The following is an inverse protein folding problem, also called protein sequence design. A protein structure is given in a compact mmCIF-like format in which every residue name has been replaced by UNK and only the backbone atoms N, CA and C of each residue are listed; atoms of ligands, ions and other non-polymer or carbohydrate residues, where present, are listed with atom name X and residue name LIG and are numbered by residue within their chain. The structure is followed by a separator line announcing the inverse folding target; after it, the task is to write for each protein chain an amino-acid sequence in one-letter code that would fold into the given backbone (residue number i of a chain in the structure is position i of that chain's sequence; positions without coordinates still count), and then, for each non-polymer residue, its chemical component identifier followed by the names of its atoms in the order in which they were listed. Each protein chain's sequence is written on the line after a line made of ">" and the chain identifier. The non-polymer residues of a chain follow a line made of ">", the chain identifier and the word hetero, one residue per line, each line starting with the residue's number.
data_IF_309704761173
#
_entry.id   IF_309704761173
#
_cell.length_a   1.000
_cell.length_b   1.000
_cell.length_c   1.000
_cell.angle_alpha   90.00
_cell.angle_beta   90.00
_cell.angle_gamma   90.00
#
_symmetry.space_group_name_H-M   'P 1'
#
loop_
_entity.id
_entity.type
_entity.pdbx_description
1 polymer ?
#
# COMPACT_ATOMS: atom_id res chain seq x y z
N UNK A 1 -1.44 4.41 3.55
CA UNK A 1 -1.09 3.26 3.71
C UNK A 1 0.37 2.89 4.03
N UNK A 2 1.03 1.58 3.97
CA UNK A 2 2.48 1.33 4.46
C UNK A 2 3.78 2.41 3.52
N UNK A 3 3.85 2.60 2.49
CA UNK A 3 4.49 3.04 1.52
C UNK A 3 3.79 4.42 0.83
N UNK A 4 4.37 5.48 0.46
CA UNK A 4 3.85 6.52 -0.74
C UNK A 4 2.93 7.42 0.18
N UNK A 5 2.32 7.88 -1.01
CA UNK A 5 1.02 8.68 -0.84
C UNK A 5 -0.23 8.46 -1.57
N UNK A 6 -1.67 8.21 -1.45
CA UNK A 6 -2.29 8.58 -2.47
C UNK A 6 -3.12 9.53 -2.91
N UNK A 7 -3.45 9.77 -4.53
CA UNK A 7 -4.07 11.29 -4.82
C UNK A 7 -4.79 10.31 -5.45
N UNK A 8 -6.11 11.45 -5.44
CA UNK A 8 -7.16 11.33 -6.56
C UNK A 8 -6.28 11.96 -8.11
N UNK A 9 -6.73 11.43 -9.04
CA UNK A 9 -6.09 11.13 -10.62
C UNK A 9 -7.28 11.21 -11.09
N UNK A 10 -7.28 12.44 -12.52
CA UNK A 10 -7.96 12.56 -13.34
C UNK A 10 -7.58 12.26 -14.92
N UNK A 11 -8.39 11.09 -15.76
CA UNK A 11 -8.09 11.38 -17.31
C UNK A 11 -8.71 12.09 -17.89
N UNK A 12 -8.36 12.69 -18.78
CA UNK A 12 -9.36 13.26 -19.53
C UNK A 12 -9.33 12.46 -20.94
N UNK A 13 -8.49 11.42 -20.63
CA UNK A 13 -9.16 10.36 -22.24
C UNK A 13 -10.72 9.55 -22.14
N UNK A 14 -10.84 9.17 -20.99
CA UNK A 14 -11.51 8.50 -20.65
C UNK A 14 -12.75 9.17 -19.78
N UNK A 15 -12.78 10.33 -19.44
CA UNK A 15 -13.14 11.26 -18.32
C UNK A 15 -13.45 10.28 -16.89
N UNK A 16 -12.82 9.34 -16.78
CA UNK A 16 -12.45 8.97 -15.69
C UNK A 16 -11.59 8.97 -14.30
N UNK A 17 -11.79 8.93 -13.10
CA UNK A 17 -10.82 9.21 -11.81
C UNK A 17 -10.56 8.00 -11.30
N UNK A 18 -9.43 8.01 -10.97
CA UNK A 18 -8.36 7.05 -10.26
C UNK A 18 -8.11 7.42 -9.15
N UNK A 19 -7.50 6.11 -8.40
CA UNK A 19 -6.29 6.73 -7.39
C UNK A 19 -4.99 6.07 -7.33
N UNK A 20 -4.17 7.12 -7.37
CA UNK A 20 -3.13 7.22 -7.80
C UNK A 20 -1.79 6.98 -6.26
N UNK A 21 -1.90 5.57 -6.49
CA UNK A 21 -0.50 5.72 -5.23
C UNK A 21 0.96 6.13 -5.96
N UNK A 22 1.86 7.02 -5.38
CA UNK A 22 3.17 7.79 -5.27
C UNK A 22 4.15 6.91 -4.39
N UNK A 23 5.52 6.60 -4.94
CA UNK A 23 6.00 5.92 -4.25
C UNK A 23 7.27 6.91 -4.76
N UNK A 24 8.38 7.43 -3.55
CA UNK A 24 9.05 7.98 -3.91
C UNK A 24 10.52 6.61 -3.95
N UNK A 25 11.74 6.42 -4.77
CA UNK A 25 12.50 5.20 -5.27
C UNK A 25 13.34 5.91 -3.74
N UNK A 26 14.07 6.73 -3.91
CA UNK A 26 15.26 7.12 -2.55
C UNK A 26 14.36 6.91 -0.71
N UNK A 27 13.21 7.43 -0.88
CA UNK A 27 12.44 7.16 0.52
C UNK A 27 12.11 5.64 0.75
N UNK A 28 12.25 4.90 -0.33
CA UNK A 28 11.90 3.60 -0.22
C UNK A 28 13.54 2.98 0.53
N UNK A 29 14.58 3.04 -0.49
CA UNK A 29 15.60 2.81 0.34
C UNK A 29 16.30 3.36 1.68
N UNK A 30 16.21 4.70 1.82
CA UNK A 30 16.46 5.12 2.88
C UNK A 30 15.90 4.20 4.14
N UNK A 31 14.60 4.27 3.88
CA UNK A 31 13.42 3.19 5.13
C UNK A 31 14.01 1.68 5.71
N UNK A 32 15.48 1.53 4.59
CA UNK A 32 15.64 -0.18 4.54
C UNK A 32 17.29 0.04 4.97
N UNK A 33 17.79 1.37 5.06
CA UNK A 33 19.10 1.26 5.35
C UNK A 33 19.95 1.19 4.10
N UNK A 34 19.18 1.32 3.27
CA UNK A 34 20.19 1.41 1.64
C UNK A 34 21.05 2.17 1.39
N UNK A 35 21.26 3.30 1.93
CA UNK A 35 22.68 4.47 1.93
C UNK A 35 23.79 4.24 1.53
N UNK A 36 24.45 3.89 0.50
CA UNK A 36 25.87 3.45 0.59
C UNK A 36 26.87 2.58 -0.53
N UNK A 37 25.96 1.77 -1.31
CA UNK A 37 26.22 1.35 -2.41
C UNK A 37 26.01 2.12 -3.74
N UNK A 38 26.81 2.71 -4.21
CA UNK A 38 26.82 2.81 -5.78
C UNK A 38 26.17 1.59 -6.85
N UNK A 39 25.35 2.30 -7.45
CA UNK A 39 24.16 1.48 -8.47
C UNK A 39 24.86 1.90 -10.02
N UNK A 40 25.39 1.21 -10.90
CA UNK A 40 25.69 1.48 -12.01
C UNK A 40 24.97 0.44 -13.20
N UNK A 41 23.78 1.43 -13.63
CA UNK A 41 23.66 0.89 -15.06
C UNK A 41 24.27 0.38 -16.05
N UNK A 42 24.96 -0.64 -17.11
CA UNK A 42 25.83 -0.56 -17.61
C UNK A 42 27.26 -0.37 -17.43
N UNK A 43 27.74 -2.04 -17.63
CA UNK A 43 29.03 -2.29 -17.14
C UNK A 43 29.92 -1.38 -17.95
N UNK A 44 30.90 -0.66 -17.24
CA UNK A 44 32.21 -0.19 -17.37
C UNK A 44 32.97 0.36 -16.01
N UNK A 45 33.85 0.04 -15.34
CA UNK A 45 34.42 0.27 -14.07
C UNK A 45 35.37 1.51 -14.55
N UNK A 46 35.63 2.49 -14.14
CA UNK A 46 36.50 3.26 -14.48
C UNK A 46 36.95 4.10 -13.21
N UNK A 47 38.30 3.60 -12.65
CA UNK A 47 38.82 3.70 -10.96
C UNK A 47 39.24 5.56 -11.61
N UNK A 48 38.78 6.54 -10.83
CA UNK A 48 39.06 7.70 -10.59
C UNK A 48 40.23 7.46 -9.30
N UNK A 49 41.08 8.13 -9.68
CA UNK A 49 42.24 8.03 -7.93
C UNK A 49 42.13 9.46 -7.23
N UNK A 50 42.51 8.83 -6.24
CA UNK A 50 42.02 9.70 -4.85
C UNK A 50 44.01 10.66 -4.38
N UNK A 51 43.80 11.48 -5.19
CA UNK A 51 45.29 12.45 -4.94
C UNK A 51 44.74 12.96 -3.13
N UNK A 52 45.84 12.69 -2.82
CA UNK A 52 46.65 12.63 -1.11
C UNK A 52 47.24 14.27 -1.10
N UNK A 53 47.43 14.90 -0.11
CA UNK A 53 48.30 15.62 0.48
C UNK A 53 47.65 16.67 1.25
N UNK A 54 47.91 18.21 2.43
CA UNK A 54 48.99 17.62 3.46
C UNK A 54 48.86 18.31 4.41
N UNK A 55 49.12 17.53 5.81
CA UNK A 55 48.90 18.43 6.91
C UNK A 55 49.94 19.89 7.15
N UNK A 56 50.62 20.30 8.10
CA UNK A 56 50.25 20.34 9.89
C UNK A 56 50.28 21.65 10.42
N UNK A 57 49.49 21.46 11.59
CA UNK A 57 50.31 21.98 12.73
C UNK A 57 49.89 22.00 14.41
N UNK A 58 49.96 21.52 15.36
CA UNK A 58 50.18 21.84 16.39
C UNK A 58 50.70 21.02 17.79
N UNK A 59 51.57 21.19 18.64
CA UNK A 59 52.44 20.38 19.64
C UNK A 59 52.03 20.61 21.27
N UNK A 60 52.37 19.49 21.78
CA UNK A 60 52.73 19.61 22.81
C UNK A 60 52.08 18.32 24.02
N UNK A 61 52.93 17.39 24.79
CA UNK A 61 53.38 17.08 25.97
C UNK A 61 52.12 16.29 27.25
N UNK A 62 52.53 15.34 27.37
CA UNK A 62 53.51 14.52 28.20
C UNK A 62 53.33 13.62 28.75
N UNK A 63 54.13 12.50 28.95
CA UNK A 63 53.84 11.66 30.01
C UNK A 63 53.88 9.71 29.82
N UNK A 64 54.77 9.06 29.57
CA UNK A 64 54.55 7.92 30.00
C UNK A 64 55.16 7.22 31.14
N UNK A 65 54.27 6.09 32.33
CA UNK A 65 55.39 4.89 31.95
C UNK A 65 54.44 3.49 31.74
N UNK A 66 54.94 1.81 32.20
CA UNK A 66 55.04 0.96 31.26
C UNK A 66 53.82 0.33 31.36
N UNK A 67 53.35 -0.92 31.11
CA UNK A 67 53.07 -2.27 30.90
C UNK A 67 52.83 -3.26 30.14
N UNK A 68 53.41 -4.28 29.15
CA UNK A 68 52.74 -5.78 28.85
C UNK A 68 51.89 -5.68 27.58
N UNK A 69 52.90 -6.38 26.58
CA UNK A 69 52.19 -6.64 25.41
C UNK A 69 51.72 -7.79 25.28
N UNK A 70 50.11 -7.71 25.71
CA UNK A 70 49.56 -9.06 24.56
C UNK A 70 49.03 -8.95 23.25
N UNK A 71 49.91 -10.16 22.94
CA UNK A 71 48.99 -10.41 21.15
C UNK A 71 47.76 -10.85 21.25
N UNK A 72 46.75 -9.76 20.83
CA UNK A 72 45.56 -10.18 20.47
C UNK A 72 45.35 -10.76 19.23
N UNK A 73 45.08 -11.72 18.70
CA UNK A 73 44.50 -12.25 17.79
C UNK A 73 43.46 -11.86 17.37
N UNK A 74 43.66 -10.81 16.13
CA UNK A 74 42.34 -10.78 15.54
C UNK A 74 41.25 -12.54 15.57
N UNK A 75 40.08 -12.11 15.92
CA UNK A 75 38.86 -13.64 15.25
C UNK A 75 39.33 -13.25 13.63
N UNK A 76 39.27 -14.47 12.88
CA UNK A 76 38.99 -14.38 11.78
C UNK A 76 37.40 -13.98 11.45
N UNK A 77 37.47 -13.43 10.12
CA UNK A 77 35.75 -12.94 9.27
C UNK A 77 35.02 -14.04 9.06
N UNK A 78 33.90 -13.87 10.07
CA UNK A 78 32.65 -14.87 9.98
C UNK A 78 32.10 -14.66 8.75
N UNK A 79 32.07 -16.08 8.10
CA UNK A 79 31.31 -16.12 6.92
C UNK A 79 30.07 -15.72 6.82
N UNK A 80 30.07 -14.98 6.20
CA UNK A 80 28.40 -14.08 6.31
C UNK A 80 27.41 -14.92 5.42
N UNK A 81 27.13 -16.05 5.31
CA UNK A 81 26.09 -16.60 5.17
C UNK A 81 24.21 -15.90 5.05
N UNK A 82 24.16 -14.58 5.06
CA UNK A 82 22.97 -14.04 5.59
C UNK A 82 22.84 -14.13 3.91
N UNK A 83 21.58 -14.58 3.81
CA UNK A 83 20.66 -13.87 2.70
C UNK A 83 20.71 -12.48 2.03
N UNK A 84 21.23 -12.70 0.96
CA UNK A 84 20.88 -10.99 0.47
C UNK A 84 19.79 -10.25 0.08
N UNK A 85 20.19 -8.71 1.42
CA UNK A 85 19.02 -7.95 1.80
C UNK A 85 18.51 -7.38 0.23
N UNK A 86 17.32 -8.64 0.48
CA UNK A 86 16.32 -7.61 -1.13
C UNK A 86 16.42 -6.18 -1.63
N UNK A 87 16.44 -5.77 -2.29
CA UNK A 87 16.31 -4.82 -2.86
C UNK A 87 14.77 -4.13 -2.46
N UNK A 88 14.69 -3.21 -1.44
CA UNK A 88 13.29 -2.28 -1.63
C UNK A 88 12.56 -2.14 -2.61
N UNK A 89 13.30 -1.84 -3.97
CA UNK A 89 12.48 -1.26 -5.25
C UNK A 89 11.90 -2.86 -5.90
N UNK A 90 12.85 -4.25 -5.12
CA UNK A 90 12.35 -5.60 -5.83
C UNK A 90 11.14 -6.06 -5.20
N UNK A 91 10.87 -5.23 -3.57
CA UNK A 91 9.73 -5.25 -3.08
C UNK A 91 8.46 -4.71 -3.66
N UNK A 92 8.92 -3.43 -3.83
CA UNK A 92 7.37 -2.65 -4.70
C UNK A 92 7.46 -3.28 -6.16
N UNK A 93 8.29 -3.43 -6.81
CA UNK A 93 8.08 -4.40 -8.20
C UNK A 93 7.24 -6.14 -8.02
N UNK A 94 7.41 -6.90 -6.83
CA UNK A 94 7.07 -7.59 -6.06
C UNK A 94 5.37 -7.54 -6.04
N UNK A 95 5.08 -6.07 -5.27
CA UNK A 95 3.44 -5.79 -5.14
C UNK A 95 3.20 -5.44 -6.32
N UNK A 96 3.62 -5.07 -7.20
CA UNK A 96 3.46 -4.74 -8.97
C UNK A 96 2.89 -5.93 -9.49
N UNK A 97 3.58 -6.79 -9.46
CA UNK A 97 3.52 -8.56 -10.05
C UNK A 97 2.24 -9.20 -9.48
N UNK A 98 2.31 -9.10 -8.35
CA UNK A 98 1.33 -9.79 -7.50
C UNK A 98 -0.32 -8.83 -8.30
N UNK A 99 0.01 -7.68 -7.62
CA UNK A 99 -1.18 -6.64 -8.21
C UNK A 99 -1.71 -6.77 -9.81
N UNK A 100 -1.19 -7.26 -10.63
CA UNK A 100 -1.03 -7.50 -11.88
C UNK A 100 -1.83 -8.60 -11.99
N UNK A 101 -1.66 -9.80 -11.76
CA UNK A 101 -2.57 -11.10 -11.48
C UNK A 101 -3.79 -11.30 -10.62
N UNK A 102 -4.24 -9.98 -9.35
CA UNK A 102 -4.89 -10.24 -8.70
C UNK A 102 -6.14 -9.92 -9.32
N UNK A 103 -7.36 -10.76 -9.69
CA UNK A 103 -8.71 -10.14 -10.35
C UNK A 103 -9.72 -11.11 -9.75
N UNK A 104 -10.03 -10.09 -8.89
CA UNK A 104 -11.09 -10.56 -8.13
C UNK A 104 -11.97 -9.12 -7.25
N UNK A 105 -13.48 -9.73 -7.52
CA UNK A 105 -14.56 -8.39 -6.94
C UNK A 105 -14.22 -7.65 -5.53
N UNK A 106 -13.45 -8.67 -4.66
CA UNK A 106 -13.01 -7.87 -3.37
C UNK A 106 -11.85 -7.86 -3.67
N UNK A 107 -10.99 -7.79 -4.33
CA UNK A 107 -10.09 -6.96 -4.60
C UNK A 107 -9.76 -5.88 -5.14
N UNK A 108 -8.02 -5.03 -5.09
CA UNK A 108 -8.50 -3.70 -5.71
C UNK A 108 -7.53 -4.28 -7.26
N UNK A 109 -8.28 -3.30 -7.61
CA UNK A 109 -7.99 -3.33 -9.34
C UNK A 109 -6.86 -2.48 -9.89
N UNK A 110 -5.33 -2.98 -10.51
CA UNK A 110 -4.39 -2.29 -10.56
C UNK A 110 -4.28 -1.88 -11.57
N UNK A 111 -4.85 -0.71 -12.94
CA UNK A 111 -4.95 -0.29 -13.90
C UNK A 111 -3.45 -0.08 -14.96
N UNK A 112 -2.40 0.39 -14.11
CA UNK A 112 -1.42 0.67 -14.62
C UNK A 112 -0.46 0.88 -13.74
N UNK A 113 1.15 0.90 -13.82
CA UNK A 113 2.24 1.64 -13.54
C UNK A 113 3.26 2.02 -14.49
N UNK A 114 3.38 3.43 -13.87
CA UNK A 114 3.94 4.52 -14.50
C UNK A 114 5.66 4.45 -14.00
N UNK A 115 6.59 3.98 -14.57
CA UNK A 115 7.71 4.32 -14.25
C UNK A 115 8.75 4.56 -14.89
N UNK A 116 9.68 5.80 -15.03
CA UNK A 116 10.39 6.64 -15.47
C UNK A 116 12.24 6.51 -14.63
N UNK A 117 12.61 5.43 -15.59
CA UNK A 117 13.83 4.98 -14.45
C UNK A 117 14.60 6.64 -13.89
N UNK A 118 14.27 7.69 -14.96
CA UNK A 118 15.26 8.50 -14.54
C UNK A 118 14.79 9.59 -13.74
N UNK A 119 13.54 9.43 -13.09
CA UNK A 119 12.77 9.91 -11.91
C UNK A 119 12.61 9.55 -10.64
N UNK A 120 12.80 10.40 -9.14
CA UNK A 120 12.32 9.34 -8.19
C UNK A 120 11.63 8.62 -7.98
N UNK A 121 10.11 8.79 -8.90
CA UNK A 121 8.99 8.47 -8.28
C UNK A 121 8.53 7.49 -9.34
N UNK A 122 7.66 6.94 -8.52
CA UNK A 122 6.97 5.41 -9.58
C UNK A 122 5.46 5.70 -8.96
N UNK A 123 4.57 5.35 -10.14
CA UNK A 123 3.06 5.60 -9.82
C UNK A 123 2.60 4.07 -10.13
N UNK A 124 1.19 3.69 -9.15
CA UNK A 124 0.09 2.96 -9.79
C UNK A 124 -1.20 3.51 -9.38
N UNK A 125 -1.51 3.24 -10.78
CA UNK A 125 -3.39 3.39 -10.83
C UNK A 125 -4.04 2.60 -10.76
N UNK A 126 -5.03 3.10 -9.66
CA UNK A 126 -5.98 2.12 -9.13
C UNK A 126 -6.91 2.41 -9.66
N UNK A 127 -8.55 1.60 -9.90
CA UNK A 127 -10.17 2.16 -9.77
C UNK A 127 -10.13 2.84 -8.90
N UNK A 128 -11.01 3.90 -8.65
CA UNK A 128 -10.93 4.59 -7.65
C UNK A 128 -12.50 4.15 -6.82
N UNK A 129 -12.25 4.00 -5.42
CA UNK A 129 -13.44 3.71 -4.59
C UNK A 129 -13.60 4.88 -3.74
N UNK A 130 -14.34 5.72 -3.91
CA UNK A 130 -15.00 7.27 -3.94
C UNK A 130 -15.42 6.88 -2.40
N UNK A 131 -16.06 6.06 -1.81
CA UNK A 131 -16.80 5.68 -0.26
C UNK A 131 -15.17 5.93 0.65
N UNK A 132 -13.98 5.52 0.30
CA UNK A 132 -12.86 5.23 0.99
C UNK A 132 -12.57 3.93 1.75
N UNK A 133 -12.09 4.03 2.82
CA UNK A 133 -11.95 3.36 4.08
C UNK A 133 -13.59 2.66 4.60
N UNK A 134 -13.64 1.36 5.18
CA UNK A 134 -14.98 1.16 5.22
C UNK A 134 -15.01 1.61 6.41
N UNK A 135 -14.34 1.71 7.77
CA UNK A 135 -14.68 1.98 8.65
C UNK A 135 -13.42 2.64 9.69
N UNK A 136 -13.02 4.11 10.30
CA UNK A 136 -11.92 4.74 11.20
C UNK A 136 -12.15 4.02 12.47
N UNK A 137 -11.30 3.58 13.01
CA UNK A 137 -11.16 2.87 14.34
C UNK A 137 -10.05 3.69 14.89
N UNK A 138 -9.87 4.13 16.12
CA UNK A 138 -11.21 4.14 16.51
C UNK A 138 -12.33 4.78 16.49
N UNK A 139 -13.54 4.50 16.89
CA UNK A 139 -14.65 4.99 16.23
C UNK A 139 -15.63 4.86 17.44
N UNK A 140 -16.69 5.96 17.83
CA UNK A 140 -18.12 5.70 18.44
C UNK A 140 -19.09 5.30 17.81
N UNK A 141 -18.88 5.41 16.54
CA UNK A 141 -20.31 4.69 15.70
C UNK A 141 -19.44 3.58 14.73
N UNK A 142 -19.81 2.17 15.56
CA UNK A 142 -19.53 1.20 15.33
C UNK A 142 -20.74 0.52 13.94
N UNK A 143 -19.99 -0.26 13.17
CA UNK A 143 -21.45 -1.08 11.99
C UNK A 143 -22.10 -1.64 12.93
N UNK A 144 -23.32 -1.80 12.49
CA UNK A 144 -24.08 -2.55 12.86
C UNK A 144 -23.92 -3.95 12.50
N UNK A 145 -24.38 -5.10 13.26
CA UNK A 145 -24.09 -6.49 13.14
C UNK A 145 -24.08 -6.88 11.60
N UNK A 146 -25.55 -6.39 10.64
CA UNK A 146 -26.14 -6.80 9.98
C UNK A 146 -24.96 -6.47 8.89
N UNK A 147 -23.97 -4.77 9.08
CA UNK A 147 -23.65 -4.31 7.98
C UNK A 147 -22.06 -5.13 8.17
N UNK A 148 -21.83 -5.67 9.12
CA UNK A 148 -20.48 -6.33 9.67
C UNK A 148 -20.66 -7.54 8.72
N UNK A 149 -21.79 -8.09 8.44
CA UNK A 149 -22.24 -9.57 8.21
C UNK A 149 -21.86 -9.19 6.46
N UNK A 150 -22.43 -8.37 6.21
CA UNK A 150 -22.42 -8.09 4.68
C UNK A 150 -20.37 -7.82 4.08
N UNK A 151 -20.13 -6.94 4.97
CA UNK A 151 -18.69 -6.37 5.07
C UNK A 151 -17.71 -7.77 4.96
N UNK A 152 -17.83 -8.25 5.84
CA UNK A 152 -16.84 -9.82 6.30
C UNK A 152 -16.96 -10.80 5.41
N UNK A 153 -17.96 -11.07 4.84
CA UNK A 153 -18.52 -11.82 3.86
C UNK A 153 -17.31 -11.62 2.11
N UNK A 154 -17.37 -10.07 2.34
CA UNK A 154 -16.71 -10.00 1.02
C UNK A 154 -14.88 -10.16 1.50
N UNK A 155 -14.25 -9.68 2.70
CA UNK A 155 -13.60 -10.03 3.17
C UNK A 155 -12.84 -11.88 3.17
N UNK A 156 -13.47 -12.37 3.49
CA UNK A 156 -13.79 -14.17 3.70
C UNK A 156 -13.69 -14.45 2.14
N UNK A 157 -14.17 -14.21 1.25
CA UNK A 157 -13.86 -14.58 -0.09
C UNK A 157 -12.82 -13.68 -0.62
N UNK A 158 -12.25 -12.50 -0.68
CA UNK A 158 -11.08 -11.84 -1.00
C UNK A 158 -9.84 -12.83 -0.34
N UNK A 159 -9.94 -12.88 0.98
CA UNK A 159 -8.74 -13.65 1.78
C UNK A 159 -8.63 -15.11 1.26
N UNK A 160 -9.96 -15.84 0.69
CA UNK A 160 -9.68 -17.39 -0.19
C UNK A 160 -9.30 -17.24 -1.37
N UNK A 161 -9.54 -15.89 -1.92
CA UNK A 161 -8.85 -15.90 -3.43
C UNK A 161 -7.60 -15.95 -3.05
N UNK A 162 -6.81 -14.69 -2.31
CA UNK A 162 -5.78 -14.44 -2.33
C UNK A 162 -4.47 -15.68 -1.63
N UNK A 163 -5.57 -16.63 -0.75
CA UNK A 163 -4.59 -17.60 -0.11
C UNK A 163 -4.68 -19.05 -1.58
N UNK A 164 -5.87 -18.67 -2.28
CA UNK A 164 -5.59 -19.68 -3.35
C UNK A 164 -4.15 -19.56 -4.19
N UNK A 165 -4.16 -18.10 -4.65
CA UNK A 165 -3.26 -17.52 -5.34
C UNK A 165 -1.94 -17.90 -4.56
N UNK A 166 -1.58 -18.02 -3.63
CA UNK A 166 -0.33 -18.59 -3.06
C UNK A 166 -0.01 -17.33 -2.77
N UNK A 167 -1.08 -16.25 -1.80
CA UNK A 167 -0.59 -14.93 -1.60
C UNK A 167 -1.34 -15.00 -0.26
N UNK A 168 -0.01 -14.08 1.14
CA UNK A 168 -0.82 -13.82 2.17
C UNK A 168 -0.54 -12.47 2.40
N UNK A 169 -1.81 -11.72 2.52
CA UNK A 169 -1.74 -10.06 2.74
C UNK A 169 -0.75 -9.83 3.90
N UNK A 170 -1.09 -10.06 5.28
CA UNK A 170 -0.57 -9.59 6.15
C UNK A 170 -0.66 -8.49 7.00
N UNK A 171 -1.65 -7.67 6.11
CA UNK A 171 -1.84 -6.64 6.97
C UNK A 171 -3.46 -6.51 6.96
N UNK A 172 -4.60 -7.11 7.25
CA UNK A 172 -6.05 -7.24 7.02
C UNK A 172 -6.23 -6.27 8.54
N UNK A 173 -7.11 -5.86 8.41
CA UNK A 173 -7.16 -4.09 8.94
C UNK A 173 -8.31 -3.10 8.02
N UNK A 174 -9.43 -2.72 8.98
CA UNK A 174 -10.47 -1.73 8.34
C UNK A 174 -10.00 -0.72 7.53
N UNK A 175 -8.32 0.22 7.57
CA UNK A 175 -8.25 1.25 7.08
C UNK A 175 -7.18 0.87 5.06
N UNK A 176 -7.50 -0.96 5.74
CA UNK A 176 -6.90 -1.55 4.21
C UNK A 176 -8.09 -2.49 3.22
N UNK A 177 -9.27 -2.14 4.10
CA UNK A 177 -10.68 -1.82 3.38
C UNK A 177 -11.39 -1.37 2.91
N UNK A 178 -11.65 -0.82 1.68
CA UNK A 178 -12.25 0.09 0.80
C UNK A 178 -13.82 -0.39 0.33
N UNK A 179 -14.31 0.47 0.60
CA UNK A 179 -15.87 0.39 0.13
C UNK A 179 -16.09 1.00 -1.16
N UNK A 180 -16.65 -0.27 -2.33
CA UNK A 180 -16.83 0.21 -3.34
C UNK A 180 -18.32 1.23 -3.60
N UNK A 181 -18.86 1.78 -4.45
CA UNK A 181 -20.08 1.92 -5.11
C UNK A 181 -21.10 1.19 -4.91
N UNK A 182 -20.85 -0.23 -5.29
CA UNK A 182 -21.68 -1.16 -5.16
C UNK A 182 -22.07 -1.91 -3.85
N UNK A 183 -20.94 -1.42 -2.94
CA UNK A 183 -21.54 -1.80 -1.30
C UNK A 183 -20.76 -2.84 -1.03
N UNK A 184 -19.62 -3.46 -1.71
CA UNK A 184 -18.47 -4.80 -1.56
C UNK A 184 -17.19 -4.05 -1.34
N UNK A 185 -16.71 -4.84 -0.19
CA UNK A 185 -15.36 -4.00 -0.04
C UNK A 185 -14.23 -4.81 -0.62
N UNK A 186 -13.21 -4.04 -1.10
CA UNK A 186 -12.30 -4.23 -2.00
C UNK A 186 -11.17 -4.15 -1.02
N UNK A 187 -10.06 -5.10 -0.80
CA UNK A 187 -8.96 -5.42 0.06
C UNK A 187 -7.82 -4.85 -0.94
N UNK A 188 -7.32 -4.10 0.28
CA UNK A 188 -6.08 -2.92 -0.68
C UNK A 188 -4.93 -2.98 0.15
N UNK A 189 -3.67 -2.01 -0.50
CA UNK A 189 -2.30 -2.38 0.68
C UNK A 189 -1.67 -3.28 0.49
N UNK A 190 -1.23 -3.91 -0.47
CA UNK A 190 -0.31 -5.66 -0.76
C UNK A 190 1.34 -5.37 -0.35
N UNK A 191 1.26 -3.73 0.36
CA UNK A 191 2.94 -3.63 0.34
C UNK A 191 3.58 -4.67 1.66
N UNK A 192 3.25 -5.25 2.02
CA UNK A 192 4.05 -6.22 2.81
C UNK A 192 3.69 -7.62 2.42
N UNK A 193 2.63 -7.58 1.31
CA UNK A 193 2.09 -9.03 1.12
C UNK A 193 3.45 -10.31 0.74
N UNK A 194 2.95 -11.76 1.18
CA UNK A 194 4.05 -12.57 0.72
C UNK A 194 3.37 -13.63 -0.53
N UNK A 195 4.55 -14.18 -1.30
CA UNK A 195 4.10 -15.31 -1.71
C UNK A 195 4.51 -16.66 -1.34
N UNK A 196 4.08 -17.72 -1.46
CA UNK A 196 4.85 -19.05 -1.11
C UNK A 196 4.42 -20.14 -1.39
N UNK A 197 5.33 -21.53 -1.69
CA UNK A 197 5.31 -22.34 -2.36
C UNK A 197 3.98 -23.39 -1.32
N UNK A 198 3.88 -24.04 -2.43
CA UNK A 198 2.67 -25.92 -1.20
C UNK A 198 1.58 -25.15 -0.37
N UNK A 199 1.59 -25.40 0.88
CA UNK A 199 -0.19 -25.58 1.43
C UNK A 199 0.31 -24.28 1.97
N UNK A 200 1.37 -23.58 3.07
CA UNK A 200 1.20 -22.43 3.66
C UNK A 200 2.80 -21.70 3.62
N UNK A 201 2.51 -20.73 3.89
CA UNK A 201 3.91 -19.44 4.16
C UNK A 201 4.21 -19.80 5.54
N UNK A 202 5.11 -20.48 5.96
CA UNK A 202 6.24 -20.33 6.67
C UNK A 202 6.83 -18.82 7.02
N UNK A 203 6.61 -18.42 7.92
CA UNK A 203 7.47 -16.91 8.29
C UNK A 203 7.99 -16.64 9.59
N UNK A 204 9.23 -16.13 9.23
CA UNK A 204 10.27 -16.00 10.46
C UNK A 204 10.01 -14.45 10.87
N UNK A 205 9.74 -13.52 9.99
CA UNK A 205 9.79 -11.98 10.18
C UNK A 205 8.54 -11.79 10.56
N UNK A 206 8.69 -10.30 11.75
CA UNK A 206 7.55 -9.62 11.89
C UNK A 206 7.06 -8.73 10.59
N UNK A 207 5.56 -8.22 10.27
CA UNK A 207 5.26 -7.50 8.78
C UNK A 207 3.79 -7.19 9.54
N UNK A 208 3.75 -5.63 9.07
CA UNK A 208 2.12 -5.16 9.23
C UNK A 208 1.92 -4.40 10.17
N UNK A 209 0.16 -4.21 10.41
CA UNK A 209 0.38 -3.60 11.99
C UNK A 209 0.14 -3.75 13.24
N UNK A 210 1.08 -3.97 14.27
CA UNK A 210 1.19 -4.29 15.52
C UNK A 210 -0.01 -4.75 16.59
N UNK A 211 -0.89 -4.13 16.01
CA UNK A 211 -2.47 -4.77 16.93
C UNK A 211 -2.95 -5.44 16.42
N UNK A 212 -2.61 -5.87 14.83
CA UNK A 212 -3.39 -6.76 13.91
C UNK A 212 -2.62 -8.02 14.17
N UNK A 213 -1.47 -8.20 14.91
CA UNK A 213 -0.20 -9.43 14.38
C UNK A 213 -0.90 -10.23 15.50
N UNK A 214 -0.61 -11.78 14.76
CA UNK A 214 -0.99 -12.98 15.63
C UNK A 214 -0.42 -13.26 16.85
N UNK A 215 -0.19 -14.15 18.13
CA UNK A 215 0.61 -14.05 19.11
C UNK A 215 1.73 -14.63 18.62
N UNK A 216 1.57 -15.70 17.86
CA UNK A 216 2.94 -16.46 17.63
C UNK A 216 3.46 -15.68 16.73
N UNK A 217 3.46 -14.88 15.83
CA UNK A 217 4.54 -13.82 15.41
C UNK A 217 5.00 -12.88 16.35
N UNK A 218 4.52 -12.82 17.19
CA UNK A 218 5.79 -11.86 18.52
C UNK A 218 6.20 -13.03 18.89
N UNK A 219 6.68 -14.07 18.83
CA UNK A 219 7.30 -15.14 19.69
C UNK A 219 8.86 -14.55 19.51
N UNK A 220 9.76 -14.39 20.39
CA UNK A 220 10.98 -14.29 20.15
C UNK A 220 11.56 -15.58 19.73
N UNK A 221 11.00 -16.70 19.45
CA UNK A 221 11.79 -17.67 19.60
C UNK A 221 11.80 -17.77 17.43
N UNK A 222 13.16 -18.28 16.96
CA UNK A 222 13.46 -18.13 15.69
C UNK A 222 12.17 -19.71 15.04
N UNK A 223 10.95 -20.15 15.31
CA UNK A 223 10.41 -20.92 14.91
C UNK A 223 9.24 -19.66 13.64
N UNK A 224 9.15 -21.19 12.81
CA UNK A 224 8.39 -20.44 11.45
C UNK A 224 6.69 -20.77 12.00
N UNK A 225 6.21 -19.48 11.52
CA UNK A 225 4.32 -19.67 12.03
C UNK A 225 3.72 -19.80 10.91
N UNK A 226 2.57 -20.04 10.62
CA UNK A 226 1.23 -20.24 9.69
C UNK A 226 1.26 -18.93 8.95
N UNK A 227 1.35 -18.33 8.09
CA UNK A 227 0.90 -17.07 7.22
C UNK A 227 -0.72 -16.77 7.20
N UNK A 228 -1.13 -17.95 6.93
CA UNK A 228 -2.61 -17.96 6.57
C UNK A 228 -3.09 -17.82 7.87
N UNK A 229 -2.71 -18.50 9.03
CA UNK A 229 -3.51 -18.50 10.23
C UNK A 229 -3.41 -17.25 10.97
N UNK A 230 -2.10 -16.34 10.64
CA UNK A 230 -1.81 -14.81 10.83
C UNK A 230 -2.78 -14.19 10.41
N UNK A 231 -3.48 -14.27 8.89
CA UNK A 231 -4.35 -13.54 8.18
C UNK A 231 -5.59 -13.82 8.88
N UNK A 232 -6.01 -15.10 9.29
CA UNK A 232 -6.98 -15.35 9.97
C UNK A 232 -7.18 -14.30 11.19
N UNK A 233 -5.98 -14.22 11.93
CA UNK A 233 -6.05 -13.49 13.28
C UNK A 233 -6.25 -12.04 12.98
N UNK A 234 -5.79 -11.50 12.28
CA UNK A 234 -6.06 -9.92 11.63
C UNK A 234 -7.62 -10.17 11.24
N UNK A 235 -8.44 -11.16 10.47
CA UNK A 235 -9.99 -10.64 9.77
C UNK A 235 -10.50 -10.97 11.35
N UNK A 236 -9.73 -11.71 12.23
CA UNK A 236 -11.01 -11.85 13.73
C UNK A 236 -10.48 -9.97 14.68
N UNK A 237 -9.42 -9.82 14.25
CA UNK A 237 -9.42 -8.46 14.99
C UNK A 237 -10.13 -7.29 14.51
N UNK A 238 -10.44 -7.55 13.06
CA UNK A 238 -10.73 -6.57 11.95
C UNK A 238 -12.45 -6.49 12.01
N UNK A 239 -13.49 -8.29 12.64
CA UNK A 239 -14.16 -8.16 12.78
C UNK A 239 -14.89 -7.76 14.01
N UNK A 240 -14.05 -7.81 15.04
CA UNK A 240 -14.41 -7.08 16.27
C UNK A 240 -13.88 -5.45 16.25
N UNK A 241 -13.39 -5.02 15.57
CA UNK A 241 -13.28 -3.80 15.26
C UNK A 241 -14.17 -3.09 14.42
N UNK A 242 -15.03 -3.65 13.52
CA UNK A 242 -16.35 -3.69 13.00
C UNK A 242 -17.44 -3.09 13.63
N UNK A 243 -17.57 -4.67 14.76
CA UNK A 243 -18.97 -4.23 15.18
C UNK A 243 -18.61 -3.54 16.85
N UNK A 244 -16.94 -3.63 17.10
CA UNK A 244 -17.02 -2.23 18.56
C UNK A 244 -16.37 -0.91 18.48
N UNK A 245 -16.08 -0.65 17.10
CA UNK A 245 -15.51 0.02 16.78
C UNK A 245 -14.16 0.35 17.55
N UNK A 246 -13.07 -0.31 17.95
CA UNK A 246 -12.11 -0.42 19.08
C UNK A 246 -11.36 -1.86 19.02
N UNK A 247 -10.44 -2.01 18.84
CA UNK A 247 -9.45 -3.23 19.10
C UNK A 247 -9.69 -3.77 20.45
N UNK A 248 -9.84 -5.61 19.98
CA UNK A 248 -9.95 -6.45 21.19
C UNK A 248 -8.92 -6.02 22.43
N UNK A 249 -7.31 -5.56 21.71
CA UNK A 249 -6.29 -5.86 22.22
C UNK A 249 -5.24 -4.38 21.79
N UNK A 250 -5.65 -3.41 22.98
CA UNK A 250 -4.78 -2.24 22.79
C UNK A 250 -3.91 -1.38 23.81
N UNK A 251 -2.70 -1.20 23.30
CA UNK A 251 -1.38 -0.01 24.57
C UNK A 251 -1.06 0.60 24.35
N UNK A 252 -0.85 2.14 23.93
CA UNK A 252 0.21 2.64 23.80
C UNK A 252 1.52 2.22 23.62
N UNK A 253 1.60 1.42 24.73
CA UNK A 253 3.21 1.09 25.16
C UNK A 253 3.20 -0.32 24.26
N UNK A 254 4.34 -0.64 22.83
CA UNK A 254 4.21 -1.51 22.21
C UNK A 254 4.77 -2.78 22.82
N UNK A 255 5.25 -2.77 23.86
CA UNK A 255 5.76 -4.15 25.07
C UNK A 255 4.69 -4.76 25.66
N UNK A 256 3.92 -3.91 26.19
CA UNK A 256 2.54 -4.03 27.19
C UNK A 256 1.53 -4.60 26.01
N UNK A 257 1.27 -4.21 25.02
CA UNK A 257 0.51 -4.26 23.61
C UNK A 257 0.50 -5.79 23.48
N UNK A 258 2.13 -6.15 23.32
CA UNK A 258 2.53 -7.46 22.59
C UNK A 258 2.35 -8.78 24.05
N UNK A 259 2.72 -7.73 25.13
CA UNK A 259 1.88 -8.87 26.57
C UNK A 259 0.51 -9.31 26.49
N UNK A 260 -0.23 -8.17 25.94
CA UNK A 260 -1.82 -7.95 26.45
C UNK A 260 -2.19 -9.38 24.78
N UNK A 261 -2.01 -9.26 23.88
CA UNK A 261 -2.19 -9.97 22.89
C UNK A 261 -1.58 -11.76 23.14
N UNK A 262 -0.66 -11.81 23.76
CA UNK A 262 -0.12 -13.05 24.17
C UNK A 262 -0.99 -13.89 25.23
N UNK A 263 -1.60 -12.96 26.46
CA UNK A 263 -1.99 -13.41 27.08
C UNK A 263 -3.55 -12.56 27.69
N UNK A 264 -4.08 -11.51 27.64
CA UNK A 264 -4.82 -11.62 28.24
C UNK A 264 -6.16 -12.14 26.99
N UNK A 265 -7.43 -12.54 28.01
CA UNK A 265 -8.46 -13.40 27.67
C UNK A 265 -8.84 -12.05 26.37
N UNK A 266 -9.74 -12.69 25.55
CA UNK A 266 -10.76 -12.05 24.76
C UNK A 266 -11.90 -11.66 25.50
N UNK A 267 -12.33 -10.27 25.40
CA UNK A 267 -13.40 -10.05 26.16
C UNK A 267 -14.51 -8.78 25.24
N UNK A 268 -15.60 -9.20 25.63
CA UNK A 268 -16.96 -8.86 24.73
C UNK A 268 -17.13 -7.29 25.82
N UNK A 269 -17.83 -5.93 25.21
CA UNK A 269 -18.32 -5.09 25.75
C UNK A 269 -19.94 -5.39 25.81
N UNK A 270 -20.61 -5.25 26.59
CA UNK A 270 -22.37 -5.57 26.33
C UNK A 270 -23.14 -4.50 25.75
N UNK A 271 -22.30 -3.44 25.49
CA UNK A 271 -22.47 -2.67 24.29
C UNK A 271 -21.70 -2.31 23.34
N UNK A 272 -22.05 -1.78 22.33
CA UNK A 272 -23.11 -2.57 21.10
C UNK A 272 -23.35 -4.18 21.94
N UNK A 273 -24.87 -4.80 21.66
CA UNK A 273 -25.03 -6.13 21.95
C UNK A 273 -24.51 -6.84 20.30
N UNK A 274 -24.03 -8.31 20.25
CA UNK A 274 -23.51 -8.93 19.43
C UNK A 274 -24.00 -10.44 19.35
N UNK A 275 -24.55 -10.86 18.69
CA UNK A 275 -24.76 -12.46 18.93
C UNK A 275 -24.30 -13.16 19.23
N UNK A 276 -24.72 -14.43 19.69
CA UNK A 276 -23.56 -15.45 20.22
C UNK A 276 -23.00 -16.13 19.37
N UNK A 277 -22.90 -16.10 18.31
CA UNK A 277 -22.71 -16.67 16.85
C UNK A 277 -21.72 -15.94 16.49
N UNK A 278 -21.70 -14.68 16.44
CA UNK A 278 -20.42 -13.91 16.39
C UNK A 278 -19.51 -13.80 17.36
N UNK A 279 -20.27 -13.71 18.43
CA UNK A 279 -18.96 -14.00 19.86
C UNK A 279 -18.09 -14.77 19.44
N UNK A 280 -19.09 -16.51 18.98
CA UNK A 280 -18.14 -17.64 18.69
C UNK A 280 -17.11 -17.77 17.71
N UNK A 281 -17.56 -16.64 16.44
CA UNK A 281 -16.90 -16.79 15.46
C UNK A 281 -15.27 -15.67 15.97
N UNK A 282 -15.98 -14.91 16.51
CA UNK A 282 -14.80 -13.73 16.86
C UNK A 282 -13.50 -14.99 18.11
N UNK A 283 -14.06 -15.80 19.02
CA UNK A 283 -13.13 -16.18 19.55
C UNK A 283 -12.70 -16.87 19.38
N UNK A 284 -13.31 -17.68 18.27
CA UNK A 284 -12.16 -19.19 17.77
C UNK A 284 -11.40 -18.52 16.12
N UNK A 285 -11.49 -17.33 15.45
CA UNK A 285 -10.62 -16.69 14.95
C UNK A 285 -9.31 -16.07 15.50
N UNK A 286 -9.98 -15.69 17.15
CA UNK A 286 -9.26 -15.01 17.85
C UNK A 286 -8.11 -16.04 18.97
N UNK A 287 -8.51 -17.42 18.87
CA UNK A 287 -7.54 -17.76 19.59
C UNK A 287 -6.36 -18.54 19.26
N UNK A 288 -5.80 -18.22 20.58
CA UNK A 288 -4.39 -17.81 20.60
C UNK A 288 -3.14 -19.00 20.15
N UNK A 289 -3.53 -20.34 20.06
CA UNK A 289 -2.77 -21.75 18.97
C UNK A 289 -3.08 -21.40 18.28
N UNK A 290 -2.61 -21.16 17.12
CA UNK A 290 -2.70 -20.93 15.89
C UNK A 290 -3.31 -22.60 15.64
N UNK A 291 -3.27 -23.65 15.98
CA UNK A 291 -3.10 -24.48 15.68
C UNK A 291 -4.41 -25.16 15.90
N UNK A 292 -5.19 -24.47 16.80
CA UNK A 292 -6.86 -24.64 17.45
C UNK A 292 -7.68 -23.76 16.32
N UNK A 293 -7.23 -22.61 16.15
CA UNK A 293 -7.59 -21.60 15.38
C UNK A 293 -8.09 -22.28 14.18
N UNK A 294 -9.50 -21.38 14.18
CA UNK A 294 -10.14 -21.94 13.20
C UNK A 294 -9.96 -21.29 11.67
N UNK A 295 -9.89 -22.75 10.16
CA UNK A 295 -9.31 -22.82 9.74
C UNK A 295 -10.39 -21.61 8.04
N UNK A 296 -9.93 -21.11 7.31
CA UNK A 296 -10.63 -20.20 6.12
C UNK A 296 -12.05 -21.06 5.75
N UNK A 297 -11.79 -22.47 5.15
CA UNK A 297 -12.97 -23.01 4.96
C UNK A 297 -14.03 -23.34 6.29
N UNK A 298 -13.79 -23.44 7.23
CA UNK A 298 -14.87 -23.72 8.45
C UNK A 298 -15.49 -22.39 8.62
N UNK A 299 -14.73 -21.11 8.74
CA UNK A 299 -15.14 -19.83 8.61
C UNK A 299 -16.16 -19.64 7.80
N UNK A 300 -16.10 -20.43 6.40
CA UNK A 300 -17.40 -20.24 5.53
C UNK A 300 -18.53 -20.85 5.88
N UNK A 301 -18.37 -21.64 6.40
CA UNK A 301 -19.84 -22.75 6.95
C UNK A 301 -20.09 -22.36 8.12
N UNK A 302 -19.13 -21.06 9.02
CA UNK A 302 -19.52 -20.93 10.53
C UNK A 302 -21.33 -20.34 10.38
N UNK A 303 -22.05 -21.00 11.29
CA UNK A 303 -23.43 -20.31 11.94
C UNK A 303 -24.03 -18.53 11.53
N UNK A 304 -22.90 -18.43 11.83
CA UNK A 304 -22.80 -16.97 11.62
C UNK A 304 -22.98 -16.31 10.00
N UNK A 305 -21.58 -16.52 9.35
CA UNK A 305 -21.27 -16.38 8.31
C UNK A 305 -22.49 -16.92 7.16
N UNK A 306 -23.45 -17.88 7.18
CA UNK A 306 -23.57 -18.63 6.32
C UNK A 306 -25.43 -18.48 6.83
N UNK A 307 -25.64 -17.39 7.77
CA UNK A 307 -26.85 -17.03 8.76
C UNK A 307 -27.97 -18.51 9.11
N UNK A 308 -26.92 -19.53 9.61
CA UNK A 308 -27.38 -21.19 9.55
C UNK A 308 -27.97 -21.62 8.57
N UNK A 309 -27.04 -21.57 7.25
CA UNK A 309 -27.05 -22.21 6.04
C UNK A 309 -28.13 -21.52 4.79
N UNK A 310 -28.68 -20.46 5.54
CA UNK A 310 -29.89 -19.59 4.26
C UNK A 310 -28.82 -19.10 3.79
N UNK A 311 -27.62 -18.59 3.79
CA UNK A 311 -26.79 -17.78 2.42
C UNK A 311 -25.50 -18.27 2.70
N UNK A 312 -25.43 -19.65 2.49
CA UNK A 312 -24.21 -19.70 2.04
C UNK A 312 -22.81 -19.44 1.08
N UNK A 313 -21.66 -19.31 1.27
CA UNK A 313 -20.84 -18.61 0.32
C UNK A 313 -20.59 -19.43 -1.00
N UNK A 314 -20.08 -18.77 -2.15
CA UNK A 314 -19.51 -19.77 -3.24
C UNK A 314 -18.68 -21.14 -2.34
N UNK A 315 -18.66 -21.88 -3.26
CA UNK A 315 -17.44 -22.65 -3.40
C UNK A 315 -15.64 -22.42 -3.65
N UNK A 316 -14.88 -23.03 -3.10
CA UNK A 316 -13.67 -22.21 -3.40
C UNK A 316 -13.26 -22.71 -5.03
N UNK A 317 -13.94 -23.16 -5.76
CA UNK A 317 -13.87 -23.65 -7.17
C UNK A 317 -14.76 -22.09 -8.06
N UNK A 318 -15.81 -21.70 -7.29
CA UNK A 318 -16.62 -20.72 -7.68
C UNK A 318 -15.67 -19.59 -7.75
N UNK A 319 -15.46 -19.01 -6.54
CA UNK A 319 -14.63 -17.90 -5.90
C UNK A 319 -13.18 -18.00 -6.48
N UNK A 320 -12.94 -18.86 -6.78
CA UNK A 320 -11.40 -18.78 -7.28
C UNK A 320 -10.53 -19.59 -8.65
N UNK A 321 -10.24 -18.61 -9.61
CA UNK A 321 -9.44 -19.38 -10.68
C UNK A 321 -8.37 -19.09 -10.58
N UNK A 322 -7.52 -19.80 -10.92
CA UNK A 322 -5.89 -19.93 -10.61
C UNK A 322 -5.17 -18.89 -11.30
N UNK A 323 -4.54 -18.70 -11.20
CA UNK A 323 -3.66 -17.59 -12.35
C UNK A 323 -1.82 -17.56 -12.11
N UNK A 324 -1.20 -17.96 -13.16
CA UNK A 324 0.22 -18.32 -13.22
C UNK A 324 0.95 -17.24 -13.66
N UNK A 325 2.26 -16.88 -11.82
CA UNK A 325 3.60 -16.34 -12.30
C UNK A 325 4.46 -16.82 -12.90
N UNK A 326 4.62 -16.18 -14.69
CA UNK A 326 5.83 -16.27 -14.98
C UNK A 326 6.95 -15.46 -14.95
N UNK A 327 8.04 -15.56 -14.38
CA UNK A 327 9.42 -14.96 -13.84
C UNK A 327 9.53 -13.95 -14.78
N UNK A 328 9.47 -14.23 -16.33
CA UNK A 328 9.71 -13.39 -17.41
C UNK A 328 8.36 -11.80 -17.36
N UNK A 329 6.89 -12.48 -16.43
CA UNK A 329 6.16 -11.33 -16.45
C UNK A 329 6.78 -10.50 -14.84
N UNK A 330 7.33 -11.00 -14.12
CA UNK A 330 7.83 -10.48 -12.85
C UNK A 330 8.70 -9.18 -13.91
N UNK A 331 9.90 -9.98 -14.40
CA UNK A 331 10.67 -8.97 -15.21
C UNK A 331 9.70 -7.81 -15.73
N UNK A 332 9.25 -8.31 -16.44
CA UNK A 332 8.42 -7.06 -17.49
C UNK A 332 7.19 -6.45 -17.04
N UNK A 333 6.65 -6.34 -15.23
CA UNK A 333 6.06 -6.13 -15.26
C UNK A 333 5.64 -4.31 -15.15
N UNK A 334 6.92 -3.97 -14.95
CA UNK A 334 7.47 -2.41 -15.33
C UNK A 334 7.96 -2.65 -16.71
N UNK A 335 7.58 -2.05 -17.67
CA UNK A 335 7.39 -1.99 -19.01
C UNK A 335 8.18 -0.38 -18.83
N UNK A 336 9.09 -0.18 -19.22
CA UNK A 336 9.89 1.66 -19.57
C UNK A 336 8.80 1.70 -21.04
N UNK A 337 7.86 2.31 -20.31
CA UNK A 337 7.04 3.06 -21.96
C UNK A 337 7.03 4.55 -21.23
N UNK A 338 7.89 5.39 -21.98
CA UNK A 338 7.47 6.89 -21.99
C UNK A 338 6.66 6.89 -23.49
N UNK A 339 5.32 6.91 -23.72
CA UNK A 339 4.72 7.73 -24.31
C UNK A 339 5.43 8.91 -24.41
N UNK A 340 6.41 9.69 -25.12
CA UNK A 340 6.97 11.07 -25.42
C UNK A 340 5.42 11.85 -24.56
N UNK A 341 4.36 11.69 -25.07
CA UNK A 341 3.36 12.32 -24.58
C UNK A 341 2.57 12.08 -22.96
N UNK A 342 2.94 11.39 -22.58
CA UNK A 342 2.85 10.64 -20.92
C UNK A 342 3.71 11.71 -20.35
N UNK A 343 5.08 11.37 -20.94
CA UNK A 343 6.39 12.27 -20.21
C UNK A 343 5.75 13.56 -20.23
N UNK A 344 5.45 14.59 -21.13
CA UNK A 344 5.10 15.62 -21.49
C UNK A 344 4.22 16.00 -20.63
N UNK A 345 2.81 15.29 -20.38
CA UNK A 345 2.14 15.24 -19.40
C UNK A 345 2.54 15.28 -18.03
N UNK A 346 3.56 14.62 -17.92
CA UNK A 346 3.52 14.30 -16.09
C UNK A 346 4.69 16.00 -15.73
N UNK A 347 5.60 15.83 -16.73
CA UNK A 347 5.96 17.24 -16.86
C UNK A 347 5.26 18.67 -16.48
N UNK A 348 4.12 18.55 -17.15
CA UNK A 348 3.04 19.82 -16.86
C UNK A 348 2.72 19.44 -15.33
N UNK A 349 1.60 18.50 -15.53
CA UNK A 349 1.24 18.27 -13.81
C UNK A 349 2.19 18.25 -13.02
N UNK A 350 3.41 18.48 -12.48
CA UNK A 350 4.05 18.98 -11.64
C UNK A 350 4.59 20.23 -11.35
N UNK A 351 4.49 21.02 -12.52
CA UNK A 351 5.23 22.40 -12.53
C UNK A 351 3.69 23.13 -12.29
N UNK A 352 2.85 22.94 -12.50
CA UNK A 352 1.39 23.88 -11.97
C UNK A 352 -0.01 23.43 -11.52
N UNK A 353 0.42 22.55 -10.66
CA UNK A 353 -0.70 22.03 -9.51
C UNK A 353 -2.22 22.18 -10.50
N UNK A 354 -2.27 21.61 -11.36
CA UNK A 354 -3.23 21.58 -12.52
C UNK A 354 -3.33 20.91 -13.80
N UNK A 355 -4.52 20.08 -14.02
CA UNK A 355 -4.26 19.44 -15.36
C UNK A 355 -4.39 20.24 -16.77
N UNK A 356 -3.45 20.95 -17.05
CA UNK A 356 -3.70 21.25 -18.80
C UNK A 356 -2.76 20.55 -19.30
N UNK A 357 -3.36 20.09 -20.61
CA UNK A 357 -2.95 19.49 -21.87
C UNK A 357 -1.98 20.43 -22.89
N UNK A 358 -0.78 20.68 -22.65
CA UNK A 358 0.05 21.37 -23.04
C UNK A 358 -0.11 21.52 -24.69
N UNK A 359 -0.15 20.28 -25.44
CA UNK A 359 -0.50 20.39 -26.78
C UNK A 359 -1.81 21.13 -27.50
N UNK A 360 -2.83 21.27 -26.53
CA UNK A 360 -3.97 21.63 -26.28
C UNK A 360 -3.73 23.34 -27.45
N UNK A 361 -3.03 23.84 -27.36
CA UNK A 361 -2.36 25.29 -27.96
C UNK A 361 -2.16 25.20 -29.27
N UNK A 362 -1.97 23.98 -29.84
CA UNK A 362 -1.66 24.53 -31.34
C UNK A 362 -2.58 24.15 -32.35
N UNK A 363 -3.85 23.62 -32.29
CA UNK A 363 -5.00 23.71 -32.89
C UNK A 363 -5.98 25.44 -32.84
N UNK A 364 -5.21 25.92 -32.39
CA UNK A 364 -6.16 27.42 -32.36
C UNK A 364 -5.26 28.75 -34.00
N UNK A 365 -4.21 27.76 -34.38
CA UNK A 365 -3.85 29.07 -35.19
C UNK A 365 -4.74 28.53 -36.55
N UNK A 366 -5.44 28.08 -37.13
CA UNK A 366 -5.87 27.21 -38.03
C UNK A 366 -7.49 28.07 -38.35
N UNK A 367 -8.13 28.23 -37.69
CA UNK A 367 -9.95 28.82 -37.00
C UNK A 367 -9.80 30.14 -37.15
N UNK A 368 -9.28 31.00 -37.68
CA UNK A 368 -9.85 32.68 -37.84
C UNK A 368 -9.60 33.14 -39.23
N UNK A 369 -9.54 32.50 -40.04
CA UNK A 369 -9.87 33.02 -41.41
C UNK A 369 -12.04 33.13 -41.66
N UNK A 370 -12.43 34.07 -41.18
CA UNK A 370 -13.31 34.55 -41.25
C UNK A 370 -14.49 35.30 -40.05
N UNK A 371 -13.59 37.01 -39.73
CA UNK A 371 -14.36 37.77 -39.52
C UNK A 371 -13.95 38.82 -40.04
N UNK A 372 -14.25 39.37 -40.72
CA UNK A 372 -14.71 40.87 -41.03
C UNK A 372 -13.15 41.79 -40.30
N UNK A 373 -12.50 42.51 -41.05
CA UNK A 373 -12.57 44.04 -41.51
C UNK A 373 -13.37 44.98 -40.62
N UNK A 374 -12.57 45.90 -39.72
CA UNK A 374 -12.91 47.07 -39.27
C UNK A 374 -11.65 47.57 -38.62
N UNK A 375 -10.59 48.36 -38.53
CA UNK A 375 -10.33 49.56 -38.84
C UNK A 375 -9.92 50.02 -37.66
N UNK A 376 -8.64 49.80 -37.76
CA UNK A 376 -7.94 51.60 -36.87
C UNK A 376 -8.74 52.59 -36.70
N UNK A 377 -9.05 53.26 -35.93
CA UNK A 377 -8.15 54.93 -35.67
C UNK A 377 -8.51 55.39 -34.55
N UNK A 378 -7.28 56.18 -33.95
CA UNK A 378 -7.04 56.56 -32.86
C UNK A 378 -7.83 58.14 -33.16
N UNK A 379 -8.18 58.97 -31.88
CA UNK A 379 -8.65 60.20 -31.66
C UNK A 379 -10.01 61.19 -30.97
N UNK A 380 -9.49 61.42 -30.13
CA UNK A 380 -10.95 62.95 -29.43
C UNK A 380 -9.65 63.78 -29.77
N UNK A 381 -10.27 65.36 -29.40
CA UNK A 381 -11.91 65.90 -28.73
C UNK A 381 -12.53 67.29 -30.14
N UNK A 382 -13.45 67.33 -30.04
CA UNK A 382 -14.29 68.24 -30.50
C UNK A 382 -15.45 69.01 -29.94
N UNK A 383 -15.99 69.58 -29.56
CA UNK A 383 -16.82 70.83 -28.85
C UNK A 383 -18.01 70.96 -30.42
N UNK A 384 -19.15 70.91 -29.66
CA UNK A 384 -20.29 71.68 -30.53
C UNK A 384 -21.63 72.08 -29.82
N UNK A 385 -22.30 72.94 -29.67
CA UNK A 385 -23.70 73.61 -29.33
C UNK A 385 -24.33 73.03 -30.39
N UNK A 386 -25.66 73.31 -29.80
CA UNK A 386 -27.20 73.44 -30.70
C UNK A 386 -28.11 72.74 -30.81
N UNK A 387 -29.23 72.54 -30.06
CA UNK A 387 -30.61 73.06 -30.20
C UNK A 387 -31.28 72.69 -30.83
N UNK A 388 -32.84 72.48 -30.21
CA UNK A 388 -34.22 72.19 -30.72
C UNK A 388 -34.81 71.14 -30.59
N UNK A 389 -35.92 70.66 -29.81
CA UNK A 389 -37.07 70.79 -30.11
C UNK A 389 -37.51 70.28 -30.64
N UNK A 390 -38.74 69.14 -30.66
CA UNK A 390 -39.72 69.21 -29.32
C UNK A 390 -40.86 67.80 -30.08
N UNK A 391 -41.88 67.65 -28.80
CA UNK A 391 -42.92 66.54 -29.13
C UNK A 391 -42.64 65.74 -28.17
N UNK A 392 -43.76 65.29 -26.72
CA UNK A 392 -44.20 66.76 -26.40
C UNK A 392 -43.69 66.96 -24.70
#
# INVERSE_FOLDING_TARGET
>A
GSYGIVKLAYNEEDDTHYAMKILSKKKLMKKHGCFGRAWTIGGETEAVPHARSLSPHHRLHTYSPPTHRVKGRLPPPRASGGRPIENPLDRVHREIAILKKLIHPNIVKLVEVLNDPDEDNFYMVFELLEKGEVIEVPTDAPLSEDQAWGYFRDVVLGIEYLHYQKIIHRDIKPSNLLLGDNGHIQIADFGVCNEFDGKDAFLTNTAGTPAFMAPEALSTSRHKYSGKAADIWAMGVTLYAFVYGKLPFHDDNIVVLYDKIRSNPLSFPPIPFASDDLKDLISLMLEKDPNKRIALPDIKEHPWVTAGYQYPLPSEEENCVLIEVTEEEVQSCVRSIPKLETLILIKCMLKKHSFQNPFKIQNVLFAKEQFARTGRSHSAPGRGRLTSHSQQ
#
